data_IF_145176765383
#
_entry.id   IF_145176765383
#
_cell.length_a   1.000
_cell.length_b   1.000
_cell.length_c   1.000
_cell.angle_alpha   90.00
_cell.angle_beta   90.00
_cell.angle_gamma   90.00
#
_symmetry.space_group_name_H-M   'P 1'
#
loop_
_entity.id
_entity.type
_entity.pdbx_description
1 polymer ?
#
# COMPACT_ATOMS: atom_id res chain seq x y z
N UNK A 1 16.47 -12.90 5.57
CA UNK A 1 16.54 -11.97 6.29
C UNK A 1 15.88 -10.63 5.97
N UNK A 2 15.22 -9.80 6.75
CA UNK A 2 14.64 -8.35 6.24
C UNK A 2 15.11 -7.47 6.74
N UNK A 3 15.74 -6.62 6.25
CA UNK A 3 15.84 -4.63 6.66
C UNK A 3 14.58 -3.66 6.32
N UNK A 4 14.31 -2.92 7.32
CA UNK A 4 13.99 -1.67 6.71
C UNK A 4 14.61 -0.41 7.48
N UNK A 5 14.93 0.80 6.49
CA UNK A 5 15.66 2.03 6.59
C UNK A 5 14.50 2.71 6.51
N UNK A 6 14.40 3.67 8.17
CA UNK A 6 12.85 4.58 7.85
C UNK A 6 13.85 5.90 8.68
N UNK A 7 13.46 7.43 7.62
CA UNK A 7 13.77 8.37 8.28
C UNK A 7 12.39 8.55 9.54
N UNK A 8 13.14 9.83 10.23
CA UNK A 8 12.01 9.98 11.23
C UNK A 8 11.27 10.88 10.85
N UNK A 9 11.68 12.03 10.21
CA UNK A 9 11.22 13.11 9.65
C UNK A 9 11.40 13.18 8.63
N UNK A 10 10.03 14.19 7.18
CA UNK A 10 10.11 13.96 5.99
C UNK A 10 11.50 14.73 5.51
N UNK A 11 12.42 13.75 4.68
CA UNK A 11 12.79 13.99 3.79
C UNK A 11 14.72 14.21 4.54
N UNK A 12 14.39 13.92 6.16
CA UNK A 12 15.57 13.46 7.62
C UNK A 12 16.84 12.27 6.90
N UNK A 13 17.64 12.03 7.88
CA UNK A 13 18.56 11.29 7.68
C UNK A 13 17.81 9.71 7.82
N UNK A 14 17.71 8.81 7.46
CA UNK A 14 17.18 7.36 7.99
C UNK A 14 17.88 6.82 8.57
N UNK A 15 17.97 7.34 10.02
CA UNK A 15 18.79 7.03 11.13
C UNK A 15 17.94 5.43 11.53
N UNK A 16 16.40 5.65 11.65
CA UNK A 16 15.91 4.38 12.36
C UNK A 16 16.07 2.77 11.16
N UNK A 17 16.24 2.06 11.65
CA UNK A 17 16.63 1.09 11.29
C UNK A 17 16.25 -0.59 11.61
N UNK A 18 15.32 -1.50 11.21
CA UNK A 18 14.57 -2.13 11.85
C UNK A 18 15.03 -3.56 10.98
N UNK A 19 15.78 -4.86 11.47
CA UNK A 19 16.06 -6.11 10.92
C UNK A 19 15.17 -7.48 11.71
N UNK A 20 14.91 -8.23 10.69
CA UNK A 20 14.19 -9.15 11.27
C UNK A 20 15.06 -10.22 10.49
N UNK A 21 14.72 -11.76 11.27
CA UNK A 21 15.24 -13.42 10.47
C UNK A 21 13.71 -13.56 9.76
N UNK A 22 14.21 -14.73 9.69
CA UNK A 22 12.75 -15.55 8.54
C UNK A 22 11.18 -15.32 9.40
N UNK A 23 10.04 -15.37 8.46
CA UNK A 23 9.32 -15.05 9.68
C UNK A 23 8.69 -14.23 10.43
N UNK A 24 8.99 -13.41 10.35
CA UNK A 24 8.86 -11.65 11.08
C UNK A 24 9.67 -12.24 12.41
N UNK A 25 10.92 -13.13 13.09
CA UNK A 25 11.22 -13.21 13.98
C UNK A 25 12.73 -12.32 14.44
N UNK A 26 12.87 -12.49 15.35
CA UNK A 26 14.33 -11.83 16.28
C UNK A 26 13.76 -10.34 15.33
N UNK A 27 13.11 -9.52 15.63
CA UNK A 27 13.63 -8.01 15.29
C UNK A 27 14.65 -7.27 16.34
N UNK A 28 15.08 -6.96 15.66
CA UNK A 28 16.00 -5.76 15.93
C UNK A 28 15.58 -4.52 15.67
N UNK A 29 16.13 -3.30 16.35
CA UNK A 29 15.66 -2.30 16.26
C UNK A 29 16.65 -1.44 16.57
N UNK A 30 17.44 -0.62 15.64
CA UNK A 30 18.62 0.81 15.93
C UNK A 30 18.41 1.64 15.88
N UNK A 31 18.77 3.12 16.17
CA UNK A 31 18.27 4.69 15.83
C UNK A 31 20.18 4.91 16.33
N UNK A 32 20.49 5.25 15.02
CA UNK A 32 21.94 5.93 14.79
C UNK A 32 22.68 4.81 15.09
N UNK A 33 22.59 3.72 15.25
CA UNK A 33 23.41 2.46 15.17
C UNK A 33 23.52 2.00 16.67
N UNK A 34 22.36 2.86 17.84
CA UNK A 34 22.02 2.49 19.04
C UNK A 34 21.15 1.43 19.47
N UNK A 35 21.37 0.36 19.71
CA UNK A 35 20.36 -0.47 19.68
C UNK A 35 19.16 0.01 21.12
N UNK A 36 17.65 0.33 20.13
CA UNK A 36 16.76 0.56 20.92
C UNK A 36 15.78 -0.32 21.90
N UNK A 37 15.67 -1.92 20.91
CA UNK A 37 14.97 -2.57 21.13
C UNK A 37 14.81 -3.71 20.50
N UNK A 38 14.77 -4.88 20.86
CA UNK A 38 14.24 -6.17 19.98
C UNK A 38 12.85 -6.75 20.72
N UNK A 39 12.48 -7.58 20.02
CA UNK A 39 11.49 -8.62 20.16
C UNK A 39 11.70 -9.53 19.43
N UNK A 40 11.64 -10.71 20.08
CA UNK A 40 11.87 -12.50 19.56
C UNK A 40 11.02 -13.14 18.89
N UNK A 41 9.80 -12.67 19.17
CA UNK A 41 8.49 -13.66 19.02
C UNK A 41 7.85 -12.96 18.42
N UNK A 42 7.19 -13.24 16.89
CA UNK A 42 5.93 -12.30 16.09
C UNK A 42 4.75 -12.37 16.49
N UNK A 43 4.77 -13.11 17.37
CA UNK A 43 2.91 -13.27 17.94
C UNK A 43 2.95 -11.64 18.64
N UNK A 44 4.41 -11.44 19.53
CA UNK A 44 4.31 -10.15 19.83
C UNK A 44 4.05 -8.63 19.41
N UNK A 45 4.68 -9.08 17.90
CA UNK A 45 4.88 -7.66 16.81
C UNK A 45 3.70 -7.82 16.14
N UNK A 46 2.79 -9.28 16.07
CA UNK A 46 1.30 -9.14 15.57
C UNK A 46 0.35 -8.20 16.41
N UNK A 47 0.81 -7.89 17.87
CA UNK A 47 0.10 -8.10 19.19
C UNK A 47 0.43 -6.14 19.04
N UNK A 48 1.17 -5.89 18.66
CA UNK A 48 2.10 -3.88 18.59
C UNK A 48 2.69 -4.17 20.06
N UNK A 49 4.03 -3.66 19.83
CA UNK A 49 5.17 -3.27 21.03
C UNK A 49 5.42 -2.10 20.73
N UNK A 50 5.52 -1.21 21.54
CA UNK A 50 6.42 0.07 22.13
C UNK A 50 7.37 0.09 22.48
N UNK A 51 8.69 1.04 21.98
CA UNK A 51 9.88 1.54 22.33
C UNK A 51 9.75 2.91 22.88
N UNK A 52 10.57 3.26 23.86
CA UNK A 52 10.60 4.54 23.98
C UNK A 52 11.99 5.02 23.04
N UNK A 53 12.37 6.09 22.45
CA UNK A 53 13.36 6.77 22.41
C UNK A 53 14.21 7.80 23.04
N UNK A 54 15.32 7.76 22.46
CA UNK A 54 16.24 8.69 23.19
C UNK A 54 15.59 10.43 23.52
N UNK A 55 14.61 10.22 22.60
CA UNK A 55 13.84 11.69 22.43
C UNK A 55 13.03 12.05 23.06
N UNK A 56 12.30 11.03 24.00
CA UNK A 56 11.26 10.38 24.54
C UNK A 56 9.70 10.40 23.74
N UNK A 57 10.07 10.31 22.73
CA UNK A 57 8.90 10.16 21.72
C UNK A 57 8.71 8.20 21.96
N UNK A 58 7.34 8.13 21.98
CA UNK A 58 7.24 6.49 21.58
C UNK A 58 6.76 5.85 20.04
N UNK A 59 7.67 4.85 19.91
CA UNK A 59 7.81 3.79 18.70
C UNK A 59 6.89 2.96 18.93
N UNK A 60 5.81 2.68 18.01
CA UNK A 60 5.03 1.67 17.98
C UNK A 60 5.00 0.56 16.94
N UNK A 61 5.41 -0.32 16.66
CA UNK A 61 5.76 -1.21 15.63
C UNK A 61 4.62 -2.37 15.68
N UNK A 62 4.34 -2.75 14.61
CA UNK A 62 2.96 -3.83 14.33
C UNK A 62 3.11 -4.33 13.53
N UNK A 63 2.80 -5.67 13.33
CA UNK A 63 2.88 -6.43 12.22
C UNK A 63 1.33 -6.73 11.78
N UNK A 64 1.35 -6.30 10.39
CA UNK A 64 0.05 -6.32 9.65
C UNK A 64 0.14 -7.30 8.74
N UNK A 65 -1.56 -7.74 8.61
CA UNK A 65 -1.38 -9.13 7.49
C UNK A 65 -2.24 -8.56 6.56
N UNK A 66 -2.23 -7.35 5.98
CA UNK A 66 -3.84 -7.03 4.72
C UNK A 66 -2.80 -6.09 3.43
N UNK A 67 -2.51 -7.21 2.10
CA UNK A 67 -3.03 -8.53 1.74
C UNK A 67 -1.99 -9.03 2.39
N UNK A 68 -0.53 -8.27 2.39
CA UNK A 68 0.69 -9.54 2.68
C UNK A 68 1.62 -8.60 4.19
N UNK A 69 1.95 -9.76 4.83
CA UNK A 69 2.75 -9.13 6.02
C UNK A 69 3.51 -7.81 5.77
N UNK A 70 3.48 -6.83 6.69
CA UNK A 70 4.27 -5.68 6.67
C UNK A 70 4.17 -5.34 7.87
N UNK A 71 5.49 -4.92 8.18
CA UNK A 71 5.96 -3.87 9.34
C UNK A 71 5.07 -2.80 9.77
N UNK A 72 4.33 -1.96 10.02
CA UNK A 72 3.73 -0.94 10.41
C UNK A 72 4.63 -0.51 11.32
N UNK A 73 4.98 1.12 11.61
CA UNK A 73 6.29 2.02 12.63
C UNK A 73 5.29 2.97 12.72
N UNK A 74 5.06 3.39 13.63
CA UNK A 74 4.13 5.34 14.06
C UNK A 74 5.23 5.13 14.94
N UNK A 75 5.45 6.28 15.07
CA UNK A 75 6.00 7.62 15.99
C UNK A 75 4.88 8.13 16.44
N UNK A 76 4.40 8.75 17.64
CA UNK A 76 3.54 9.18 18.77
C UNK A 76 2.28 8.68 17.80
N UNK A 77 1.97 7.47 17.48
CA UNK A 77 0.53 7.37 16.85
C UNK A 77 0.76 7.31 15.33
N UNK A 78 1.59 8.23 14.80
CA UNK A 78 2.07 9.10 13.58
C UNK A 78 2.17 7.79 12.50
N UNK A 79 2.42 7.75 11.13
CA UNK A 79 3.27 6.69 10.98
C UNK A 79 4.70 7.78 10.21
N UNK A 80 5.32 6.76 10.11
CA UNK A 80 6.41 7.26 9.72
C UNK A 80 6.90 7.71 8.39
N UNK A 81 7.11 8.73 7.72
CA UNK A 81 7.46 8.73 6.39
C UNK A 81 8.35 7.45 5.55
N UNK A 82 8.32 7.61 4.70
CA UNK A 82 8.91 6.53 3.67
C UNK A 82 8.15 5.29 4.12
N UNK A 83 7.58 4.60 5.28
CA UNK A 83 7.25 3.47 6.01
C UNK A 83 6.06 3.12 4.82
N UNK A 84 5.61 1.68 4.57
CA UNK A 84 4.95 1.07 3.84
C UNK A 84 3.70 1.14 3.79
N UNK A 85 3.16 1.95 5.43
CA UNK A 85 1.93 2.90 6.22
C UNK A 85 1.78 3.93 5.81
N UNK A 86 2.53 4.42 4.96
CA UNK A 86 2.63 6.09 4.33
C UNK A 86 1.41 6.64 3.77
N UNK A 87 0.76 7.46 3.99
CA UNK A 87 -0.86 7.16 3.16
C UNK A 87 -0.28 7.94 2.02
N UNK A 88 1.03 8.80 1.86
CA UNK A 88 1.39 8.91 0.38
C UNK A 88 1.72 8.07 -0.18
N UNK A 89 2.73 7.19 0.06
CA UNK A 89 3.46 6.38 -0.14
C UNK A 89 2.20 5.15 -0.92
N UNK A 90 1.35 4.88 -0.14
CA UNK A 90 -0.09 4.11 -0.55
C UNK A 90 -0.88 4.57 -1.91
N UNK A 91 -1.15 5.91 -1.73
CA UNK A 91 -1.56 6.31 -2.99
C UNK A 91 -0.75 6.70 -4.21
N UNK A 92 0.90 6.76 -4.22
CA UNK A 92 1.79 6.80 -5.08
C UNK A 92 1.70 5.32 -5.80
N UNK A 93 2.08 4.35 -4.95
CA UNK A 93 2.20 2.76 -5.29
C UNK A 93 0.91 2.55 -6.42
N UNK A 94 -0.63 2.69 -5.54
CA UNK A 94 -1.32 2.43 -6.22
C UNK A 94 -1.78 3.02 -7.82
N UNK A 95 -1.44 4.70 -7.77
CA UNK A 95 -1.63 5.54 -9.23
C UNK A 95 -0.34 4.61 -10.36
N UNK A 96 0.99 4.25 -9.75
CA UNK A 96 1.71 3.39 -10.14
C UNK A 96 1.23 2.36 -11.00
N UNK A 97 0.78 1.24 -10.55
CA UNK A 97 0.43 0.48 -10.54
C UNK A 97 -1.04 0.26 -11.68
N UNK A 98 -1.51 1.27 -11.96
CA UNK A 98 -2.82 2.05 -12.64
C UNK A 98 -2.29 2.20 -13.72
N UNK A 99 -1.05 2.74 -13.64
CA UNK A 99 -0.60 3.07 -14.84
C UNK A 99 0.06 1.94 -15.55
N UNK A 100 0.79 1.31 -14.68
CA UNK A 100 1.53 -0.06 -15.35
C UNK A 100 0.47 -1.02 -15.85
N UNK A 101 -0.57 -0.85 -15.59
CA UNK A 101 -1.46 -1.69 -16.12
C UNK A 101 -2.61 -1.24 -17.26
N UNK A 102 -2.62 -0.02 -17.58
CA UNK A 102 -3.47 0.59 -18.45
C UNK A 102 -1.70 0.87 -19.61
N UNK A 103 -0.63 1.05 -19.33
CA UNK A 103 0.56 0.74 -20.58
C UNK A 103 0.55 -0.74 -20.71
N UNK A 104 0.92 -1.48 -20.01
CA UNK A 104 0.35 -2.92 -20.38
C UNK A 104 -0.73 -3.30 -21.15
N UNK A 105 -2.23 -3.33 -20.72
CA UNK A 105 -3.44 -3.00 -21.61
C UNK A 105 -3.09 -2.55 -23.21
N UNK A 106 -2.65 -1.19 -23.17
CA UNK A 106 -2.60 -0.64 -24.51
C UNK A 106 -1.32 -0.96 -25.36
N UNK A 107 -0.35 -1.80 -24.43
CA UNK A 107 0.83 -2.38 -25.52
C UNK A 107 0.29 -3.25 -25.86
N UNK A 108 -0.17 -4.45 -25.21
CA UNK A 108 -1.15 -5.70 -25.61
C UNK A 108 -1.79 -5.44 -26.88
N UNK A 109 -2.44 -4.41 -26.53
CA UNK A 109 -3.41 -3.77 -28.11
C UNK A 109 -2.76 -3.51 -29.33
N UNK A 110 -1.47 -2.50 -28.94
CA UNK A 110 -0.96 -2.50 -30.20
C UNK A 110 -0.16 -3.70 -30.44
N UNK A 111 0.40 -4.38 -30.13
CA UNK A 111 1.23 -5.56 -30.40
C UNK A 111 0.00 -6.48 -31.58
N UNK A 112 -0.98 -7.02 -30.74
CA UNK A 112 -2.09 -7.34 -31.58
C UNK A 112 -2.46 -6.50 -33.26
N UNK A 113 -2.34 -5.32 -33.38
CA UNK A 113 -2.29 -4.52 -34.38
C UNK A 113 -0.99 -4.95 -35.43
N UNK A 114 -0.06 -5.47 -35.14
CA UNK A 114 1.47 -5.79 -35.98
C UNK A 114 1.14 -6.94 -35.91
N UNK A 115 0.17 -7.87 -35.69
CA UNK A 115 0.92 -9.62 -35.18
C UNK A 115 -0.30 -9.85 -36.47
N UNK A 116 0.09 -10.76 -37.21
CA UNK A 116 -0.58 -11.57 -38.49
C UNK A 116 -2.10 -11.97 -38.08
N UNK A 117 -2.84 -12.37 -39.08
CA UNK A 117 -4.29 -12.75 -38.61
C UNK A 117 -4.48 -14.30 -38.15
N UNK A 118 -3.12 -15.12 -38.53
CA UNK A 118 -3.37 -16.22 -37.68
C UNK A 118 -3.03 -16.12 -36.20
N UNK A 119 -1.80 -15.38 -35.59
CA UNK A 119 -1.32 -14.90 -34.13
C UNK A 119 -2.42 -14.47 -33.57
N UNK A 120 -3.25 -13.08 -34.28
CA UNK A 120 -4.40 -12.35 -34.13
C UNK A 120 -5.28 -13.21 -33.12
N UNK A 121 -5.59 -14.34 -33.78
CA UNK A 121 -7.29 -15.42 -33.31
C UNK A 121 -6.30 -15.69 -32.10
N UNK A 122 -5.50 -15.61 -31.72
CA UNK A 122 -4.92 -16.50 -30.57
C UNK A 122 -4.87 -15.47 -29.05
N UNK A 123 -4.80 -14.24 -29.81
CA UNK A 123 -4.85 -13.52 -28.29
C UNK A 123 -6.12 -12.98 -28.45
N UNK A 124 -6.39 -12.78 -26.95
CA UNK A 124 -7.64 -12.30 -26.83
C UNK A 124 -7.53 -10.57 -26.42
N UNK A 125 -7.47 -10.27 -27.77
CA UNK A 125 -7.18 -8.46 -27.96
C UNK A 125 -8.13 -7.98 -28.44
N UNK A 126 -9.13 -7.64 -27.75
CA UNK A 126 -10.40 -7.07 -28.49
C UNK A 126 -10.30 -5.43 -28.71
N UNK A 127 -11.34 -4.47 -29.45
CA UNK A 127 -10.80 -3.12 -28.92
C UNK A 127 -11.50 -2.41 -27.42
N UNK A 128 -11.99 -3.38 -27.03
CA UNK A 128 -12.26 -2.93 -25.14
C UNK A 128 -10.89 -3.10 -24.26
N UNK A 129 -9.81 -3.81 -24.98
CA UNK A 129 -8.77 -3.64 -23.87
C UNK A 129 -7.98 -2.03 -23.79
N UNK A 130 -8.30 -1.63 -25.04
CA UNK A 130 -7.56 -0.19 -25.71
C UNK A 130 -8.38 0.65 -24.63
N UNK A 131 -9.85 0.61 -24.82
CA UNK A 131 -10.60 1.39 -24.04
C UNK A 131 -10.62 1.53 -22.68
N UNK A 132 -10.24 0.36 -22.22
CA UNK A 132 -10.09 -0.25 -20.84
C UNK A 132 -8.32 0.39 -19.99
N UNK A 133 -7.39 -0.03 -20.98
CA UNK A 133 -6.23 0.70 -21.03
C UNK A 133 -6.27 2.05 -20.89
N UNK A 134 -7.20 2.84 -21.70
CA UNK A 134 -7.61 4.33 -21.28
C UNK A 134 -8.02 4.96 -20.17
N UNK A 135 -9.43 3.75 -19.94
CA UNK A 135 -10.24 4.31 -18.55
C UNK A 135 -9.27 4.39 -17.68
N UNK A 136 -8.26 3.46 -17.26
CA UNK A 136 -7.70 3.09 -16.34
C UNK A 136 -6.38 3.98 -16.20
N UNK A 137 -5.71 5.14 -17.11
CA UNK A 137 -4.98 5.78 -17.25
C UNK A 137 -5.31 6.78 -16.67
N UNK A 138 -6.77 7.35 -17.40
CA UNK A 138 -7.38 8.46 -16.70
C UNK A 138 -7.58 8.09 -15.56
N UNK A 139 -7.94 7.07 -14.79
CA UNK A 139 -8.24 6.85 -13.31
C UNK A 139 -7.22 7.13 -12.68
N UNK A 140 -5.94 6.84 -12.70
CA UNK A 140 -4.67 6.60 -12.39
C UNK A 140 -4.28 8.22 -12.50
N UNK A 141 -4.26 9.38 -13.28
CA UNK A 141 -4.31 10.72 -13.32
C UNK A 141 -4.89 11.59 -11.95
N UNK A 142 -6.33 11.00 -12.31
CA UNK A 142 -7.14 11.68 -11.72
C UNK A 142 -7.10 11.26 -9.47
N UNK A 143 -6.54 9.81 -9.11
CA UNK A 143 -5.79 9.19 -8.26
C UNK A 143 -4.44 10.01 -8.23
N UNK A 144 -3.51 10.67 -8.82
CA UNK A 144 -2.10 11.52 -8.53
C UNK A 144 -2.62 13.02 -8.42
N UNK A 145 -3.99 12.96 -8.76
CA UNK A 145 -4.42 14.82 -8.09
C UNK A 145 -5.76 14.63 -7.51
N UNK A 146 -5.39 13.50 -5.94
CA UNK A 146 -6.08 13.62 -5.04
C UNK A 146 -7.48 12.93 -5.28
N UNK A 147 -8.05 12.94 -6.07
CA UNK A 147 -9.68 12.73 -6.28
C UNK A 147 -9.60 11.79 -5.78
N UNK A 148 -10.67 11.96 -4.56
CA UNK A 148 -11.60 10.83 -3.56
C UNK A 148 -11.92 9.78 -4.25
N UNK A 149 -12.87 9.78 -5.11
CA UNK A 149 -13.70 8.99 -6.19
C UNK A 149 -12.94 7.89 -7.03
N UNK A 150 -11.66 8.74 -7.49
CA UNK A 150 -11.06 7.58 -8.52
C UNK A 150 -10.62 6.80 -8.32
N UNK A 151 -10.22 6.07 -6.70
CA UNK A 151 -10.05 4.85 -6.35
C UNK A 151 -10.80 3.77 -6.33
N UNK A 152 -12.18 4.42 -5.54
CA UNK A 152 -13.24 3.73 -5.70
C UNK A 152 -13.87 3.19 -7.11
N UNK A 153 -14.06 4.23 -8.09
CA UNK A 153 -14.13 4.04 -9.77
C UNK A 153 -13.39 2.65 -10.19
N UNK A 154 -12.09 2.96 -10.01
CA UNK A 154 -11.00 2.10 -10.52
C UNK A 154 -11.36 0.41 -9.87
N UNK A 155 -11.79 0.05 -8.71
CA UNK A 155 -11.85 -0.96 -7.62
C UNK A 155 -13.34 -1.45 -8.59
N UNK A 156 -14.34 -0.64 -8.54
CA UNK A 156 -15.64 -1.11 -9.71
C UNK A 156 -15.42 -1.39 -10.61
N UNK A 157 -14.52 -0.75 -11.51
CA UNK A 157 -14.20 -0.71 -12.96
C UNK A 157 -13.33 -2.38 -13.28
N UNK A 158 -12.32 -2.70 -12.12
CA UNK A 158 -11.85 -3.78 -12.25
C UNK A 158 -12.25 -4.81 -10.85
N UNK A 159 -13.29 -4.64 -10.70
CA UNK A 159 -13.99 -5.65 -9.93
C UNK A 159 -14.84 -6.15 -11.54
N UNK A 160 -15.55 -5.28 -11.77
CA UNK A 160 -16.77 -6.10 -12.95
C UNK A 160 -15.62 -6.69 -14.13
N UNK A 161 -14.77 -5.98 -14.49
CA UNK A 161 -13.64 -6.60 -15.31
C UNK A 161 -13.37 -8.33 -14.95
N UNK A 162 -12.75 -8.12 -13.89
CA UNK A 162 -12.49 -9.39 -12.96
C UNK A 162 -13.78 -10.56 -13.10
N UNK A 163 -14.69 -9.99 -12.79
CA UNK A 163 -16.24 -10.70 -12.79
C UNK A 163 -16.47 -11.28 -14.44
N UNK A 164 -16.33 -10.62 -15.31
CA UNK A 164 -16.87 -10.93 -16.77
C UNK A 164 -15.62 -11.89 -17.38
N UNK A 165 -14.50 -11.74 -16.88
CA UNK A 165 -13.41 -12.46 -16.65
C UNK A 165 -14.04 -13.94 -16.48
N UNK A 166 -14.02 -13.91 -15.02
CA UNK A 166 -14.42 -15.02 -14.36
C UNK A 166 -15.51 -16.02 -14.92
N UNK A 167 -16.39 -15.20 -15.58
CA UNK A 167 -17.86 -15.72 -16.37
C UNK A 167 -17.12 -16.21 -17.44
N UNK A 168 -16.82 -15.57 -17.92
CA UNK A 168 -16.59 -16.30 -19.48
C UNK A 168 -15.42 -17.55 -19.24
N UNK A 169 -14.60 -18.00 -18.49
CA UNK A 169 -13.72 -18.65 -18.15
C UNK A 169 -14.69 -19.60 -17.52
N UNK A 170 -15.64 -19.87 -16.22
CA UNK A 170 -16.38 -20.96 -16.29
C UNK A 170 -17.13 -21.19 -17.50
N UNK A 171 -17.72 -20.42 -17.91
CA UNK A 171 -18.80 -20.79 -18.95
C UNK A 171 -17.96 -21.46 -20.82
N UNK A 172 -17.02 -21.07 -20.62
CA UNK A 172 -16.33 -21.58 -22.05
C UNK A 172 -15.14 -22.85 -21.49
N UNK A 173 -15.68 -24.06 -22.14
CA UNK A 173 -15.26 -25.45 -21.96
C UNK A 173 -13.82 -25.72 -22.25
N UNK A 174 -13.10 -24.70 -22.80
CA UNK A 174 -11.39 -24.72 -23.37
C UNK A 174 -10.83 -24.33 -22.52
N UNK A 175 -10.92 -23.18 -21.46
CA UNK A 175 -10.11 -22.75 -20.62
C UNK A 175 -9.93 -23.41 -19.43
N UNK A 176 -9.10 -24.42 -19.53
CA UNK A 176 -8.88 -25.50 -18.48
C UNK A 176 -7.84 -24.82 -17.40
N UNK A 177 -8.19 -24.57 -16.15
CA UNK A 177 -6.82 -24.77 -15.25
C UNK A 177 -6.04 -23.95 -14.09
N UNK A 178 -5.65 -23.68 -15.14
CA UNK A 178 -3.60 -23.08 -14.43
C UNK A 178 -3.83 -21.62 -15.02
N UNK A 179 -4.19 -21.22 -15.57
CA UNK A 179 -4.46 -19.65 -15.93
C UNK A 179 -5.01 -18.89 -15.56
N UNK A 180 -6.69 -19.43 -15.24
CA UNK A 180 -7.44 -18.62 -14.43
C UNK A 180 -6.85 -18.61 -13.19
N UNK A 181 -6.56 -19.36 -12.56
CA UNK A 181 -5.86 -19.88 -11.03
C UNK A 181 -5.24 -18.46 -10.81
N UNK A 182 -4.14 -18.45 -11.87
CA UNK A 182 -3.08 -17.53 -12.00
C UNK A 182 -3.31 -15.90 -11.84
N UNK A 183 -4.37 -15.94 -12.97
CA UNK A 183 -4.70 -14.85 -13.07
C UNK A 183 -5.72 -14.11 -11.89
N UNK A 184 -5.92 -14.97 -11.02
CA UNK A 184 -6.90 -14.41 -10.25
C UNK A 184 -6.15 -14.03 -8.76
N UNK A 185 -5.00 -14.71 -8.69
CA UNK A 185 -4.22 -14.01 -7.53
C UNK A 185 -3.36 -12.62 -8.14
N UNK A 186 -3.18 -12.55 -9.24
CA UNK A 186 -2.56 -11.50 -9.57
C UNK A 186 -3.99 -9.79 -9.42
N UNK A 187 -4.95 -10.69 -9.47
CA UNK A 187 -6.80 -9.34 -9.28
C UNK A 187 -6.48 -9.49 -8.12
N UNK A 188 -6.03 -10.16 -7.17
CA UNK A 188 -6.38 -9.87 -5.40
C UNK A 188 -4.99 -9.07 -5.48
N UNK A 189 -3.97 -9.20 -5.81
CA UNK A 189 -2.39 -8.43 -5.60
C UNK A 189 -3.26 -7.11 -5.57
N UNK A 190 -3.71 -6.79 -7.18
CA UNK A 190 -4.14 -5.66 -7.35
C UNK A 190 -5.01 -4.57 -6.64
N UNK A 191 -6.00 -5.42 -6.15
CA UNK A 191 -6.69 -5.21 -5.63
C UNK A 191 -6.78 -4.90 -4.08
N UNK A 192 -5.64 -5.52 -3.39
CA UNK A 192 -5.36 -5.41 -2.21
C UNK A 192 -4.16 -3.91 -2.23
N UNK A 193 -3.60 -3.85 -3.49
CA UNK A 193 -3.11 -2.23 -3.83
C UNK A 193 -3.92 -1.26 -3.90
N UNK A 194 -4.88 -1.47 -4.87
CA UNK A 194 -5.67 -0.47 -4.93
C UNK A 194 -6.67 0.24 -3.84
N UNK A 195 -6.98 -0.87 -2.68
CA UNK A 195 -7.66 -0.47 -1.39
C UNK A 195 -6.71 -0.36 -0.68
N UNK A 196 -5.62 -0.45 -0.43
CA UNK A 196 -4.49 0.44 0.51
C UNK A 196 -4.37 1.94 -0.11
N UNK A 197 -4.27 2.69 -1.70
CA UNK A 197 -4.43 3.75 -2.18
C UNK A 197 -5.61 4.26 -2.02
N UNK A 198 -7.24 3.48 -1.58
CA UNK A 198 -7.89 4.08 -1.12
C UNK A 198 -8.32 4.65 0.05
N UNK A 199 -7.81 3.87 0.93
CA UNK A 199 -7.33 4.38 2.54
C UNK A 199 -6.50 5.13 2.64
N UNK A 200 -5.44 5.40 1.94
CA UNK A 200 -4.65 5.85 2.23
C UNK A 200 -4.87 7.82 1.59
N UNK A 201 -5.58 7.53 0.32
CA UNK A 201 -6.31 8.89 -0.18
C UNK A 201 -7.30 9.39 0.93
N UNK A 202 -7.88 8.50 1.34
CA UNK A 202 -9.17 9.00 2.44
C UNK A 202 -8.12 9.42 3.70
N UNK A 203 -6.95 9.02 4.44
CA UNK A 203 -6.15 9.55 5.33
C UNK A 203 -5.89 10.86 5.09
N UNK A 204 -5.18 11.38 3.87
CA UNK A 204 -4.76 13.01 3.41
C UNK A 204 -5.67 13.15 3.33
N UNK A 205 -6.66 12.96 2.67
CA UNK A 205 -8.02 13.96 2.74
C UNK A 205 -9.04 14.87 4.15
N UNK A 206 -8.54 13.53 5.13
CA UNK A 206 -8.70 13.78 6.73
C UNK A 206 -7.72 14.82 7.10
N UNK A 207 -6.59 14.65 6.78
CA UNK A 207 -5.51 15.66 7.52
C UNK A 207 -5.48 16.71 6.91
N UNK A 208 -5.81 17.20 5.25
CA UNK A 208 -6.56 18.04 4.90
C UNK A 208 -7.29 18.93 5.58
N UNK A 209 -8.58 18.43 5.98
CA UNK A 209 -9.95 18.93 6.81
C UNK A 209 -9.37 19.35 8.06
N UNK A 210 -8.33 18.53 8.70
CA UNK A 210 -7.90 18.51 10.08
C UNK A 210 -6.77 19.99 10.45
N UNK A 211 -6.93 21.11 9.96
CA UNK A 211 -6.18 22.30 10.21
C UNK A 211 -5.38 22.20 11.31
N UNK A 212 -4.21 22.48 11.58
CA UNK A 212 -3.02 22.80 13.00
C UNK A 212 -3.99 23.45 14.02
N UNK A 213 -5.72 23.65 14.48
CA UNK A 213 -5.94 24.14 15.34
C UNK A 213 -6.42 23.39 16.85
N UNK A 214 -5.95 21.70 17.06
CA UNK A 214 -5.34 20.98 18.05
C UNK A 214 -3.75 21.53 18.56
N UNK A 215 -3.78 22.93 19.27
CA UNK A 215 -3.04 23.42 20.27
C UNK A 215 -2.61 22.25 20.70
N UNK A 216 -1.78 21.77 21.45
CA UNK A 216 -1.36 20.77 22.37
C UNK A 216 -2.42 21.10 23.79
N UNK A 217 -3.18 20.32 24.69
CA UNK A 217 -4.17 20.83 25.20
C UNK A 217 -3.01 21.81 26.25
N UNK A 218 -2.92 22.99 26.79
CA UNK A 218 -2.43 23.65 27.48
C UNK A 218 -2.44 22.90 28.73
N UNK A 219 -1.15 22.48 29.16
CA UNK A 219 -0.78 21.91 30.52
C UNK A 219 -1.98 22.90 31.65
N UNK A 220 -2.43 22.22 32.30
CA UNK A 220 -3.48 22.73 33.04
C UNK A 220 -2.66 22.88 34.45
N UNK A 221 -2.74 24.14 34.95
CA UNK A 221 -1.63 25.20 36.10
C UNK A 221 -1.16 23.67 37.01
N UNK A 222 0.51 23.82 36.62
CA UNK A 222 1.34 22.61 37.17
C UNK A 222 0.55 22.67 38.56
N UNK A 223 -0.21 20.94 39.05
CA UNK A 223 -0.20 21.21 40.52
C UNK A 223 0.37 21.07 41.58
N UNK A 224 0.98 22.38 42.03
CA UNK A 224 1.86 22.01 43.04
C UNK A 224 1.84 20.71 44.16
N UNK A 225 2.30 20.00 44.17
CA UNK A 225 2.59 19.06 44.95
C UNK A 225 3.05 19.79 46.23
N UNK A 226 2.38 19.26 47.53
CA UNK A 226 2.40 19.56 48.79
C UNK A 226 4.13 18.92 49.07
N UNK A 227 5.13 19.85 49.43
CA UNK A 227 6.51 19.52 50.47
C UNK A 227 6.01 18.59 51.71
N UNK A 228 6.24 17.39 51.80
CA UNK A 228 6.26 16.48 53.07
C UNK A 228 7.72 16.53 53.86
#
# INVERSE_FOLDING_TARGET
MGALNLALEEGGPRSLELRWGSNWRDLEITLDDEPVGAVADKLQLEQGVEFKLPDDSVLHVQLLHVPTPELRVLRNGAPLPDAASDPVQQVRTATFLLYGLAAFSVGVAMVSLVMTSKMRQQLPVSASNLLFGGVLAVLGFFMFKRWRAAPLLAILLYSFDTLSTLYVALTSEKVGGISALTGLVIRIFIFGALGKGFLGARELARREKQPLTAAPPSLGPAVAFPEA
#
